data_IF_305243748086
#
_entry.id   IF_305243748086
#
_cell.length_a   1.000
_cell.length_b   1.000
_cell.length_c   1.000
_cell.angle_alpha   90.00
_cell.angle_beta   90.00
_cell.angle_gamma   90.00
#
_symmetry.space_group_name_H-M   'P 1'
#
loop_
_entity.id
_entity.type
_entity.pdbx_description
1 polymer ?
#
# COMPACT_ATOMS: atom_id res chain seq x y z
N UNK A 1 40.77 7.43 -62.33
CA UNK A 1 41.68 8.44 -63.36
C UNK A 1 40.85 9.49 -63.71
N UNK A 2 40.67 10.65 -62.72
CA UNK A 2 40.20 12.17 -62.85
C UNK A 2 38.68 11.98 -63.06
N UNK A 3 38.06 12.89 -61.56
CA UNK A 3 38.08 14.23 -61.61
C UNK A 3 37.07 14.66 -62.17
N UNK A 4 35.95 15.80 -61.65
CA UNK A 4 36.24 16.66 -60.67
C UNK A 4 34.89 17.64 -60.70
N UNK A 5 34.12 17.89 -59.68
CA UNK A 5 34.18 19.03 -58.43
C UNK A 5 32.43 20.06 -59.95
N UNK A 6 31.51 20.27 -58.82
CA UNK A 6 30.40 21.14 -58.76
C UNK A 6 29.21 21.64 -58.29
N UNK A 7 29.06 21.75 -57.15
CA UNK A 7 27.77 22.72 -56.53
C UNK A 7 26.59 21.90 -56.41
N UNK A 8 25.34 22.26 -55.54
CA UNK A 8 25.10 23.26 -54.51
C UNK A 8 24.17 22.78 -53.58
N UNK A 9 24.57 22.85 -52.23
CA UNK A 9 23.38 23.89 -51.33
C UNK A 9 22.42 23.02 -50.64
N UNK A 10 22.51 22.37 -49.30
CA UNK A 10 21.50 21.67 -48.59
C UNK A 10 20.27 22.74 -48.41
N UNK A 11 19.16 22.19 -48.32
CA UNK A 11 17.92 22.72 -47.73
C UNK A 11 17.69 21.84 -46.39
N UNK A 12 17.74 22.62 -45.35
CA UNK A 12 17.34 21.92 -44.13
C UNK A 12 16.08 21.66 -44.34
N UNK A 13 15.71 20.62 -43.74
CA UNK A 13 14.47 20.59 -43.48
C UNK A 13 14.11 20.51 -42.14
N UNK A 14 13.67 21.74 -42.02
CA UNK A 14 13.06 22.78 -40.73
C UNK A 14 11.73 21.79 -40.58
N UNK A 15 12.11 20.60 -39.56
CA UNK A 15 11.03 19.97 -38.62
C UNK A 15 10.11 20.77 -37.72
N UNK A 16 9.37 21.71 -38.19
CA UNK A 16 8.57 22.81 -37.28
C UNK A 16 7.65 21.96 -37.33
N UNK A 17 7.16 20.74 -37.15
CA UNK A 17 5.70 20.37 -36.70
C UNK A 17 5.62 20.47 -35.16
N UNK A 18 5.34 21.53 -34.75
CA UNK A 18 4.81 21.89 -33.53
C UNK A 18 3.78 21.00 -33.20
N UNK A 19 4.01 20.25 -32.65
CA UNK A 19 2.51 19.17 -31.96
C UNK A 19 1.72 19.98 -31.32
N UNK A 20 0.22 20.40 -32.17
CA UNK A 20 -0.13 21.24 -31.14
C UNK A 20 -0.47 20.72 -30.18
N UNK A 21 -1.44 21.36 -28.79
CA UNK A 21 -1.43 20.63 -27.61
C UNK A 21 -2.67 20.04 -27.89
N UNK A 22 -2.23 18.42 -27.18
CA UNK A 22 -3.18 17.24 -27.27
C UNK A 22 -4.51 17.73 -26.87
N UNK A 23 -5.74 17.87 -27.59
CA UNK A 23 -6.86 17.75 -27.22
C UNK A 23 -7.35 17.11 -26.32
N UNK A 24 -7.84 17.46 -25.29
CA UNK A 24 -8.44 16.82 -24.04
C UNK A 24 -9.30 16.09 -24.79
N UNK A 25 -9.02 15.02 -24.59
CA UNK A 25 -9.85 13.48 -25.13
C UNK A 25 -11.33 13.39 -23.95
N UNK A 26 -12.21 14.06 -24.45
CA UNK A 26 -13.60 13.91 -23.78
C UNK A 26 -13.39 14.32 -22.41
N UNK A 27 -14.45 14.37 -21.35
CA UNK A 27 -14.42 14.45 -19.87
C UNK A 27 -14.06 12.83 -19.35
N UNK A 28 -13.86 12.04 -20.36
CA UNK A 28 -12.59 10.76 -19.95
C UNK A 28 -11.50 10.28 -19.95
N UNK A 29 -11.01 11.66 -19.96
CA UNK A 29 -9.67 11.37 -20.88
C UNK A 29 -8.74 10.59 -19.48
N UNK A 30 -8.15 9.04 -20.20
CA UNK A 30 -7.78 9.01 -18.79
C UNK A 30 -5.88 9.82 -18.67
N UNK A 31 -5.34 10.43 -17.42
CA UNK A 31 -4.51 11.04 -17.37
C UNK A 31 -3.76 10.17 -17.35
N UNK A 32 -2.29 10.24 -17.89
CA UNK A 32 -0.95 9.03 -17.62
C UNK A 32 -0.53 9.05 -16.06
N UNK A 33 -0.80 9.89 -15.44
CA UNK A 33 -1.16 9.70 -13.75
C UNK A 33 -1.84 8.64 -13.53
N UNK A 34 -3.37 8.43 -13.78
CA UNK A 34 -4.05 7.22 -13.54
C UNK A 34 -3.32 6.18 -14.30
N UNK A 35 -3.06 6.18 -15.64
CA UNK A 35 -2.18 4.40 -15.75
C UNK A 35 -1.00 4.04 -15.22
N UNK A 36 -0.39 5.13 -14.89
CA UNK A 36 0.67 4.80 -14.39
C UNK A 36 -0.07 3.73 -12.81
N UNK A 37 -0.84 4.45 -12.07
CA UNK A 37 -1.22 3.80 -10.49
C UNK A 37 -1.83 2.63 -11.17
N UNK A 38 -2.24 2.06 -13.10
CA UNK A 38 -2.89 0.98 -13.25
C UNK A 38 -1.47 -0.13 -13.18
N UNK A 39 -0.73 0.59 -13.97
CA UNK A 39 0.36 -0.26 -14.11
C UNK A 39 1.36 -1.08 -12.24
N UNK A 40 1.26 -0.26 -12.00
CA UNK A 40 1.86 -0.25 -10.47
C UNK A 40 1.02 -1.33 -9.88
N UNK A 41 -1.12 -1.30 -9.90
CA UNK A 41 -1.54 -1.94 -9.06
C UNK A 41 -1.11 -3.75 -10.08
N UNK A 42 -0.96 -3.48 -11.15
CA UNK A 42 -0.63 -4.81 -11.78
C UNK A 42 0.87 -5.64 -11.12
N UNK A 43 1.71 -4.54 -11.47
CA UNK A 43 3.58 -5.52 -10.41
C UNK A 43 2.40 -6.00 -9.05
N UNK A 44 1.80 -5.27 -8.24
CA UNK A 44 1.11 -5.47 -7.07
C UNK A 44 0.64 -6.93 -7.11
N UNK A 45 -0.06 -7.07 -7.60
CA UNK A 45 -0.22 -8.82 -8.32
C UNK A 45 0.92 -9.71 -7.81
N UNK A 46 2.12 -9.66 -8.87
CA UNK A 46 3.03 -10.05 -8.26
C UNK A 46 3.40 -10.17 -7.15
N UNK A 47 3.69 -9.45 -6.27
CA UNK A 47 4.48 -8.84 -4.84
C UNK A 47 2.99 -9.78 -4.08
N UNK A 48 1.73 -9.07 -4.21
CA UNK A 48 1.11 -9.79 -2.85
C UNK A 48 0.47 -11.28 -2.86
N UNK A 49 0.46 -11.35 -4.68
CA UNK A 49 -0.51 -12.96 -4.31
C UNK A 49 -0.17 -13.89 -6.18
N UNK A 50 1.28 -13.69 -6.34
CA UNK A 50 2.02 -14.83 -7.00
C UNK A 50 3.29 -15.36 -6.48
N UNK A 51 3.75 -16.68 -7.00
CA UNK A 51 4.88 -17.16 -6.25
C UNK A 51 6.44 -16.45 -6.83
N UNK A 52 6.39 -16.07 -7.68
CA UNK A 52 7.75 -14.84 -8.12
C UNK A 52 7.54 -13.67 -7.16
N UNK A 53 6.57 -13.45 -6.15
CA UNK A 53 6.51 -12.32 -5.62
C UNK A 53 6.89 -12.85 -4.02
N UNK A 54 7.24 -14.38 -3.18
CA UNK A 54 7.55 -14.79 -2.79
C UNK A 54 9.04 -14.69 -2.03
N UNK A 55 9.65 -13.89 -2.83
CA UNK A 55 11.14 -13.74 -1.93
C UNK A 55 11.19 -12.75 -1.22
N UNK A 56 10.45 -11.61 -1.90
CA UNK A 56 10.18 -10.25 -1.66
C UNK A 56 8.99 -10.27 -0.56
N UNK A 57 7.96 -10.75 -0.26
CA UNK A 57 7.37 -11.44 0.59
C UNK A 57 7.92 -11.50 2.01
N UNK A 58 9.12 -12.97 1.56
CA UNK A 58 10.06 -12.99 2.91
C UNK A 58 10.60 -12.13 3.50
N UNK A 59 11.14 -11.17 2.60
CA UNK A 59 11.89 -10.27 2.93
C UNK A 59 10.95 -9.12 3.98
N UNK A 60 9.81 -8.72 3.94
CA UNK A 60 9.06 -7.85 4.55
C UNK A 60 8.07 -8.52 5.58
N UNK A 61 7.14 -9.39 4.41
CA UNK A 61 6.34 -9.44 5.34
C UNK A 61 6.50 -10.93 6.50
N UNK A 62 7.54 -11.79 6.44
CA UNK A 62 7.86 -12.29 6.96
C UNK A 62 8.25 -12.22 8.80
N UNK A 63 9.29 -11.09 8.76
CA UNK A 63 9.42 -10.22 9.61
C UNK A 63 8.20 -10.05 10.67
N UNK A 64 7.28 -9.46 9.67
CA UNK A 64 6.37 -8.68 11.21
C UNK A 64 5.20 -10.06 11.63
N UNK A 65 5.30 -10.99 10.33
CA UNK A 65 4.84 -12.50 11.09
C UNK A 65 5.49 -12.71 12.12
N UNK A 66 6.90 -13.09 12.08
CA UNK A 66 7.51 -13.55 13.35
C UNK A 66 7.27 -13.04 14.37
N UNK A 67 7.43 -11.22 14.68
CA UNK A 67 7.28 -10.41 15.63
C UNK A 67 6.18 -10.56 16.23
N UNK A 68 4.76 -10.67 15.55
CA UNK A 68 3.85 -11.14 16.13
C UNK A 68 3.25 -12.68 16.44
N UNK A 69 4.12 -13.60 15.87
CA UNK A 69 3.98 -14.89 16.64
C UNK A 69 4.90 -15.24 18.45
N UNK A 70 5.91 -14.22 18.31
CA UNK A 70 6.71 -13.67 19.28
C UNK A 70 5.96 -12.99 20.15
N UNK A 71 5.17 -12.09 20.11
CA UNK A 71 4.56 -11.37 21.00
C UNK A 71 3.26 -11.99 21.46
N UNK A 72 2.62 -12.63 20.39
CA UNK A 72 1.05 -12.92 20.25
C UNK A 72 1.32 -14.37 20.43
N UNK A 73 2.40 -14.95 20.88
CA UNK A 73 2.40 -16.77 20.36
C UNK A 73 0.83 -17.53 20.56
N UNK A 74 0.54 -18.16 19.91
CA UNK A 74 -0.43 -18.87 20.03
C UNK A 74 -1.03 -20.22 21.16
N UNK A 75 0.13 -20.37 21.65
CA UNK A 75 0.25 -21.29 22.52
C UNK A 75 0.21 -20.52 24.11
N UNK A 76 -0.01 -19.30 23.91
CA UNK A 76 0.13 -18.38 25.76
C UNK A 76 -1.28 -17.56 25.58
N UNK A 77 -1.20 -17.22 24.17
CA UNK A 77 -3.06 -16.49 23.77
C UNK A 77 -3.84 -16.79 22.89
N UNK A 78 -5.00 -17.22 23.05
CA UNK A 78 -5.75 -17.48 21.91
C UNK A 78 -5.91 -15.96 20.87
N UNK A 79 -5.41 -16.75 19.69
CA UNK A 79 -5.05 -15.83 18.28
C UNK A 79 -5.89 -14.82 18.16
N UNK A 80 -8.27 -15.70 18.08
CA UNK A 80 -8.65 -14.60 17.62
C UNK A 80 -9.01 -13.23 18.11
N UNK A 81 -8.77 -13.40 19.83
CA UNK A 81 -8.55 -12.33 20.73
C UNK A 81 -7.87 -11.50 20.31
N UNK A 82 -6.54 -11.36 19.58
CA UNK A 82 -5.57 -10.50 19.54
C UNK A 82 -6.44 -9.57 17.81
N UNK A 83 -6.11 -8.12 18.00
CA UNK A 83 -7.26 -7.59 16.94
C UNK A 83 -5.43 -6.78 16.59
N UNK A 84 -5.38 -6.73 14.95
CA UNK A 84 -4.73 -6.58 14.30
C UNK A 84 -4.80 -5.72 13.27
N UNK A 85 -3.94 -4.59 13.37
CA UNK A 85 -4.58 -3.34 11.92
C UNK A 85 -3.05 -3.85 11.16
N UNK A 86 -3.79 -3.59 9.67
CA UNK A 86 -2.86 -3.11 8.76
C UNK A 86 -3.12 -2.23 7.80
N UNK A 87 -2.38 -1.07 7.78
CA UNK A 87 -2.71 -0.01 7.35
C UNK A 87 -1.54 0.32 5.84
N UNK A 88 -2.30 0.73 5.02
CA UNK A 88 -1.99 0.63 3.41
C UNK A 88 -2.00 -1.05 2.86
N UNK A 89 -2.74 -2.06 3.39
CA UNK A 89 -2.78 -3.20 3.14
C UNK A 89 -2.54 -3.35 1.48
N UNK A 90 -2.74 -2.71 0.78
CA UNK A 90 -2.60 -2.71 -0.62
C UNK A 90 -3.43 -3.87 -1.14
N UNK A 91 -2.95 -4.95 -1.65
CA UNK A 91 -3.88 -6.22 -2.05
C UNK A 91 -3.91 -6.75 -1.20
N UNK A 92 -4.16 -6.73 0.28
CA UNK A 92 -4.24 -7.49 1.61
C UNK A 92 -3.41 -8.66 1.51
N UNK A 93 -2.39 -8.93 1.33
CA UNK A 93 -1.77 -10.19 1.33
C UNK A 93 -1.26 -10.57 3.00
N UNK A 94 -0.45 -9.23 3.26
CA UNK A 94 -0.18 -9.46 4.77
C UNK A 94 -0.97 -9.87 5.54
N UNK A 95 -2.25 -8.91 6.20
CA UNK A 95 -3.31 -8.98 6.38
C UNK A 95 -4.23 -10.48 6.11
N UNK A 96 -4.36 -10.92 5.31
CA UNK A 96 -4.70 -12.42 5.16
C UNK A 96 -3.46 -13.29 5.33
N UNK A 97 -2.48 -13.02 5.58
CA UNK A 97 -1.29 -14.25 6.15
C UNK A 97 -1.88 -13.61 8.00
N UNK A 98 -1.48 -12.55 8.04
CA UNK A 98 -1.88 -12.55 9.77
C UNK A 98 -3.12 -13.17 10.62
N UNK A 99 -4.26 -13.09 9.30
CA UNK A 99 -5.42 -13.80 9.73
C UNK A 99 -5.34 -15.58 9.42
N UNK A 100 -4.56 -15.91 8.51
CA UNK A 100 -4.37 -17.21 8.15
C UNK A 100 -4.07 -17.87 9.51
N UNK A 101 -2.82 -17.34 10.15
CA UNK A 101 -2.13 -17.98 11.29
C UNK A 101 -3.30 -17.66 12.96
N UNK A 102 -4.92 -17.21 12.51
CA UNK A 102 -5.75 -17.19 13.47
C UNK A 102 -6.05 -16.02 13.77
N UNK A 103 -5.38 -14.59 13.54
CA UNK A 103 -5.63 -13.80 14.36
C UNK A 103 -6.75 -12.98 14.09
N UNK A 104 -7.40 -12.15 14.22
CA UNK A 104 -8.27 -11.29 14.13
C UNK A 104 -7.83 -9.58 13.23
N UNK A 105 -7.85 -9.87 12.14
CA UNK A 105 -7.22 -9.17 11.14
C UNK A 105 -7.88 -8.31 9.95
N UNK A 106 -7.73 -6.63 10.25
CA UNK A 106 -8.12 -5.92 9.70
C UNK A 106 -6.88 -5.27 8.95
N UNK A 107 -7.11 -5.28 7.19
CA UNK A 107 -6.79 -4.54 6.15
C UNK A 107 -7.17 -2.83 6.35
N UNK A 108 -6.31 -1.95 5.78
CA UNK A 108 -7.06 -0.64 5.40
C UNK A 108 -6.43 -0.29 4.56
N UNK A 109 -6.77 0.60 3.16
CA UNK A 109 -6.53 0.60 2.00
C UNK A 109 -7.49 2.34 1.53
N UNK A 110 -6.78 2.79 0.93
CA UNK A 110 -7.65 4.28 0.92
C UNK A 110 -7.64 4.14 -0.93
N UNK A 111 -6.43 3.59 -1.87
CA UNK A 111 -6.57 3.68 -2.82
C UNK A 111 -7.63 2.87 -4.18
N UNK A 112 -8.82 3.27 -4.42
CA UNK A 112 -9.68 2.20 -5.49
C UNK A 112 -8.59 1.13 -6.66
N UNK A 113 -7.33 1.77 -6.87
CA UNK A 113 -6.59 1.15 -7.99
C UNK A 113 -6.01 -0.55 -6.97
N UNK A 114 -6.05 -0.15 -5.77
CA UNK A 114 -5.17 -1.37 -5.04
C UNK A 114 -7.10 -1.97 -4.25
N UNK A 115 -8.25 -1.52 -3.85
CA UNK A 115 -9.05 -1.87 -3.17
C UNK A 115 -9.60 -2.83 -4.22
N UNK A 116 -9.86 -2.53 -5.54
CA UNK A 116 -10.87 -3.21 -6.77
C UNK A 116 -10.09 -4.25 -6.82
N UNK A 117 -8.77 -4.52 -6.84
CA UNK A 117 -7.72 -5.81 -7.14
C UNK A 117 -8.13 -6.80 -5.93
N UNK A 118 -8.07 -6.02 -4.09
CA UNK A 118 -8.01 -6.89 -3.72
C UNK A 118 -9.06 -7.19 -3.76
N UNK A 119 -10.62 -6.69 -3.58
CA UNK A 119 -11.62 -7.23 -3.33
C UNK A 119 -11.96 -8.12 -4.46
N UNK A 120 -11.41 -8.39 -5.77
CA UNK A 120 -11.19 -9.45 -6.75
C UNK A 120 -10.27 -10.89 -6.63
N UNK A 121 -9.49 -10.64 -5.94
CA UNK A 121 -8.57 -11.57 -5.08
C UNK A 121 -9.38 -12.44 -4.01
N UNK A 122 -9.77 -11.56 -3.38
CA UNK A 122 -10.02 -12.36 -1.61
C UNK A 122 -11.03 -12.96 -1.89
N UNK A 123 -12.35 -12.11 -2.83
CA UNK A 123 -13.63 -12.71 -2.78
C UNK A 123 -13.83 -13.66 -3.98
N UNK A 124 -13.33 -13.61 -5.12
CA UNK A 124 -13.70 -14.34 -6.09
C UNK A 124 -12.70 -15.33 -6.74
N UNK A 125 -11.13 -15.55 -6.60
CA UNK A 125 -10.24 -16.34 -6.93
C UNK A 125 -10.45 -17.36 -5.69
N UNK A 126 -10.43 -18.88 -6.12
CA UNK A 126 -10.94 -20.13 -5.21
C UNK A 126 -10.01 -20.91 -5.64
N UNK A 127 -9.29 -20.94 -6.53
CA UNK A 127 -8.09 -21.69 -6.90
C UNK A 127 -7.06 -21.36 -7.52
N UNK A 128 -5.82 -22.29 -6.99
CA UNK A 128 -3.80 -21.15 -6.05
C UNK A 128 -4.13 -20.98 -8.48
N UNK A 129 -3.52 -20.39 -8.67
CA UNK A 129 -2.79 -20.42 -10.04
C UNK A 129 -4.34 -20.07 -11.29
N UNK A 130 -5.19 -19.33 -10.45
CA UNK A 130 -6.25 -19.68 -11.40
C UNK A 130 -6.71 -18.63 -12.81
N UNK A 131 -5.75 -17.83 -12.26
CA UNK A 131 -5.47 -16.20 -13.39
C UNK A 131 -4.08 -15.69 -13.80
N UNK A 132 -4.06 -15.43 -14.55
CA UNK A 132 -2.84 -14.97 -15.31
C UNK A 132 -2.64 -13.50 -15.67
N UNK A 133 -1.56 -12.68 -15.50
CA UNK A 133 -1.24 -11.39 -16.14
C UNK A 133 0.31 -11.18 -16.41
N UNK A 134 0.32 -10.13 -17.56
CA UNK A 134 1.74 -9.22 -18.00
C UNK A 134 2.04 -8.25 -17.50
N UNK A 135 2.23 -8.22 -16.06
CA UNK A 135 3.19 -6.89 -15.73
C UNK A 135 4.18 -6.25 -15.88
N UNK A 136 4.70 -6.84 -16.77
CA UNK A 136 6.26 -6.18 -17.26
C UNK A 136 5.93 -5.54 -18.74
N UNK A 137 4.87 -5.37 -19.57
CA UNK A 137 4.73 -5.70 -20.95
C UNK A 137 4.80 -3.71 -21.30
N UNK A 138 4.49 -2.59 -20.15
CA UNK A 138 4.70 -1.82 -20.23
C UNK A 138 6.16 -0.97 -20.14
N UNK A 139 6.97 -2.18 -19.92
CA UNK A 139 8.71 -2.19 -19.52
C UNK A 139 9.58 -2.11 -20.88
N UNK A 140 10.35 -1.22 -21.12
CA UNK A 140 11.30 -1.08 -22.18
C UNK A 140 12.16 -1.29 -21.86
N UNK A 141 13.30 -0.91 -20.87
CA UNK A 141 14.10 -0.49 -20.53
C UNK A 141 14.46 -1.83 -19.22
N UNK A 142 16.15 -2.43 -19.58
CA UNK A 142 16.54 -3.18 -18.85
C UNK A 142 15.93 -4.80 -19.01
N UNK A 143 15.64 -4.91 -20.41
CA UNK A 143 14.92 -6.13 -20.73
C UNK A 143 16.12 -6.85 -21.41
N UNK A 144 16.33 -8.10 -20.50
CA UNK A 144 17.86 -8.90 -21.08
C UNK A 144 17.21 -9.96 -22.31
N UNK A 145 15.98 -10.10 -22.31
CA UNK A 145 15.38 -10.54 -23.61
C UNK A 145 13.54 -9.89 -24.06
N UNK A 146 13.32 -10.26 -25.08
CA UNK A 146 12.23 -10.19 -25.51
C UNK A 146 11.35 -10.69 -24.63
N UNK A 147 11.13 -12.14 -24.29
CA UNK A 147 10.61 -12.96 -23.65
C UNK A 147 10.10 -12.53 -22.41
N UNK A 148 11.26 -12.26 -21.84
CA UNK A 148 11.50 -11.19 -20.40
C UNK A 148 9.98 -10.14 -20.34
N UNK A 149 9.84 -9.09 -21.05
CA UNK A 149 8.84 -8.19 -21.43
C UNK A 149 7.32 -8.68 -21.42
N UNK A 150 7.01 -10.00 -22.16
CA UNK A 150 6.00 -10.52 -22.46
C UNK A 150 5.74 -11.94 -21.49
N UNK A 151 6.48 -12.40 -20.19
CA UNK A 151 6.49 -12.66 -19.56
C UNK A 151 5.06 -13.44 -18.57
N UNK A 152 4.33 -14.10 -18.81
CA UNK A 152 2.98 -14.36 -18.05
C UNK A 152 3.39 -14.68 -16.03
N UNK A 153 2.56 -14.16 -15.33
CA UNK A 153 3.22 -13.89 -14.18
C UNK A 153 1.34 -15.01 -13.53
N UNK A 154 1.29 -15.79 -12.76
CA UNK A 154 -0.04 -16.55 -12.39
C UNK A 154 -0.14 -16.34 -10.98
N UNK A 155 -1.61 -16.26 -10.52
CA UNK A 155 -2.38 -15.74 -9.07
C UNK A 155 -3.68 -16.34 -9.29
N UNK A 156 -3.57 -16.42 -7.36
CA UNK A 156 -3.47 -16.20 -6.54
C UNK A 156 -2.51 -17.69 -6.28
N UNK A 157 -1.31 -17.39 -5.92
CA UNK A 157 -0.58 -18.46 -5.03
C UNK A 157 -0.84 -19.40 -4.26
N UNK A 158 -1.93 -19.00 -3.43
CA UNK A 158 -2.77 -19.99 -2.31
C UNK A 158 -3.85 -19.36 -2.38
N UNK A 159 -4.95 -20.09 -2.10
CA UNK A 159 -6.26 -19.80 -1.91
C UNK A 159 -6.78 -19.10 -0.82
N UNK A 160 -6.88 -17.68 -1.49
CA UNK A 160 -7.75 -16.79 -0.47
C UNK A 160 -8.67 -17.22 0.35
N UNK A 161 -9.71 -18.22 -0.14
CA UNK A 161 -10.91 -18.98 0.76
C UNK A 161 -9.97 -19.67 1.90
N UNK A 162 -8.92 -20.13 1.94
CA UNK A 162 -7.81 -21.26 3.38
C UNK A 162 -7.92 -20.39 4.44
N UNK A 163 -8.61 -19.62 5.12
CA UNK A 163 -8.73 -19.45 6.36
C UNK A 163 -9.43 -20.00 7.30
N UNK A 164 -8.76 -19.89 8.73
CA UNK A 164 -9.76 -20.44 9.55
C UNK A 164 -10.98 -20.23 9.85
N UNK A 165 -11.71 -21.50 10.31
CA UNK A 165 -13.49 -21.06 10.05
C UNK A 165 -13.59 -20.16 10.74
N UNK A 166 -13.31 -19.77 11.98
CA UNK A 166 -13.18 -18.90 13.07
C UNK A 166 -12.30 -17.41 12.90
N UNK A 167 -11.87 -17.35 12.38
CA UNK A 167 -11.11 -16.22 12.11
C UNK A 167 -11.93 -14.80 11.43
N UNK A 168 -11.65 -14.08 12.10
CA UNK A 168 -12.30 -12.48 11.56
C UNK A 168 -11.08 -11.69 10.60
N UNK A 169 -11.60 -11.98 9.40
CA UNK A 169 -10.72 -11.02 8.41
C UNK A 169 -11.46 -9.91 7.91
N UNK A 170 -11.11 -9.00 7.87
CA UNK A 170 -11.20 -7.68 6.94
C UNK A 170 -11.23 -6.94 5.97
N UNK A 171 -11.32 -5.57 4.83
CA UNK A 171 -10.94 -4.55 4.88
C UNK A 171 -11.75 -3.44 4.87
N UNK A 172 -10.81 -2.46 5.10
CA UNK A 172 -11.79 -1.06 5.53
C UNK A 172 -11.17 -0.18 4.38
N UNK A 173 -12.15 0.36 3.86
CA UNK A 173 -11.61 1.27 2.60
C UNK A 173 -12.24 3.20 3.02
N UNK A 174 -10.70 3.46 3.00
CA UNK A 174 -10.86 5.13 3.12
C UNK A 174 -9.27 5.16 4.23
N UNK A 175 -9.43 6.59 4.11
CA UNK A 175 -7.82 7.55 4.33
C UNK A 175 -7.58 7.15 6.15
N UNK A 176 -6.51 6.25 6.45
CA UNK A 176 -6.17 5.78 7.88
C UNK A 176 -6.20 6.72 9.21
N UNK A 177 -5.94 7.92 8.67
CA UNK A 177 -6.56 9.20 9.69
C UNK A 177 -7.85 9.35 9.89
N UNK A 178 -8.81 9.48 8.81
CA UNK A 178 -10.04 9.91 8.47
C UNK A 178 -10.69 8.93 9.77
N UNK A 179 -10.45 7.08 8.74
CA UNK A 179 -11.53 6.29 9.64
C UNK A 179 -11.19 5.63 11.26
N UNK A 180 -10.03 5.73 11.31
CA UNK A 180 -9.35 5.69 12.88
C UNK A 180 -9.37 6.59 13.44
N UNK A 181 -10.48 7.51 13.85
CA UNK A 181 -10.61 9.10 14.39
C UNK A 181 -11.64 8.84 15.29
N UNK A 182 -11.69 8.89 16.85
CA UNK A 182 -12.78 9.41 17.76
C UNK A 182 -13.82 10.18 17.29
N UNK A 183 -14.97 9.91 17.05
CA UNK A 183 -15.96 10.75 16.51
C UNK A 183 -16.22 12.36 17.45
N UNK A 184 -15.56 12.19 19.11
CA UNK A 184 -15.83 13.23 19.75
C UNK A 184 -14.63 14.32 19.64
N UNK A 185 -13.80 13.81 18.61
CA UNK A 185 -12.69 14.62 17.92
C UNK A 185 -12.92 15.37 17.03
N UNK A 186 -13.56 15.39 16.39
CA UNK A 186 -14.53 16.11 15.07
C UNK A 186 -15.07 17.06 15.99
N UNK A 187 -14.68 18.40 16.30
CA UNK A 187 -14.80 19.49 16.71
C UNK A 187 -14.76 20.52 15.12
N UNK A 188 -15.95 20.80 15.48
CA UNK A 188 -15.77 22.18 14.37
C UNK A 188 -15.14 22.96 14.15
N UNK A 189 -13.36 22.95 13.77
CA UNK A 189 -12.46 24.16 13.46
C UNK A 189 -11.73 24.15 12.23
N UNK A 190 -12.68 24.48 11.37
CA UNK A 190 -12.10 25.75 10.45
C UNK A 190 -14.08 26.24 9.58
N UNK A 191 -14.17 27.36 10.16
CA UNK A 191 -15.63 28.06 8.75
C UNK A 191 -14.94 28.16 7.18
N UNK A 192 -13.62 28.20 7.23
CA UNK A 192 -13.06 29.01 6.01
C UNK A 192 -13.05 27.83 5.26
N UNK A 193 -12.69 26.52 5.62
CA UNK A 193 -12.13 25.28 4.77
C UNK A 193 -13.36 24.70 4.09
N UNK A 194 -13.60 24.78 2.46
CA UNK A 194 -14.55 24.16 1.91
C UNK A 194 -14.32 22.73 2.42
N UNK A 195 -14.73 22.34 3.09
CA UNK A 195 -14.68 20.78 3.10
C UNK A 195 -15.44 20.01 2.47
N UNK A 196 -14.97 19.72 1.34
CA UNK A 196 -15.68 18.73 0.12
C UNK A 196 -16.31 17.47 1.16
N UNK A 197 -17.89 18.08 1.17
CA UNK A 197 -18.21 16.80 1.64
C UNK A 197 -19.32 15.78 0.51
N UNK A 198 -17.98 15.19 0.37
CA UNK A 198 -18.52 13.90 -0.38
C UNK A 198 -18.75 13.10 0.75
N UNK A 199 -19.89 12.14 0.28
CA UNK A 199 -20.29 10.96 1.45
C UNK A 199 -19.63 10.21 2.02
N UNK A 200 -19.38 10.58 3.63
CA UNK A 200 -18.31 10.05 4.03
C UNK A 200 -18.79 8.23 4.06
N UNK A 201 -18.53 7.44 3.44
CA UNK A 201 -18.78 6.27 3.73
C UNK A 201 -17.32 5.30 3.67
N UNK A 202 -17.52 4.78 5.08
CA UNK A 202 -16.66 3.84 4.95
C UNK A 202 -17.46 2.36 4.43
N UNK A 203 -16.63 2.09 3.62
CA UNK A 203 -17.29 0.51 3.23
C UNK A 203 -16.30 -0.71 3.55
N UNK A 204 -16.35 -1.74 4.68
CA UNK A 204 -15.61 -2.42 4.87
C UNK A 204 -16.44 -3.89 4.53
N UNK A 205 -15.66 -4.59 3.74
CA UNK A 205 -15.88 -5.80 3.59
C UNK A 205 -14.72 -7.23 4.41
N UNK A 206 -16.06 -8.16 4.62
CA UNK A 206 -15.28 -9.31 4.76
C UNK A 206 -14.81 -10.61 4.22
N UNK A 207 -13.81 -10.99 3.92
CA UNK A 207 -13.44 -11.80 3.04
C UNK A 207 -14.44 -13.02 3.37
N UNK A 208 -14.78 -13.57 2.13
CA UNK A 208 -15.87 -14.85 2.04
C UNK A 208 -17.29 -14.95 2.39
N UNK A 209 -17.81 -13.49 2.77
CA UNK A 209 -18.61 -13.62 3.05
C UNK A 209 -19.57 -12.35 2.37
N UNK A 210 -20.52 -12.30 1.55
CA UNK A 210 -21.37 -11.68 0.43
C UNK A 210 -21.93 -10.67 1.92
N UNK A 211 -21.88 -10.16 2.88
CA UNK A 211 -22.67 -9.36 3.65
C UNK A 211 -21.92 -7.59 3.68
N UNK A 212 -22.43 -6.68 3.02
CA UNK A 212 -22.10 -5.35 2.81
C UNK A 212 -22.54 -4.71 4.80
N UNK A 213 -21.21 -4.76 5.37
CA UNK A 213 -21.54 -3.84 6.37
C UNK A 213 -20.78 -2.80 6.15
N UNK A 214 -22.16 -1.78 5.53
CA UNK A 214 -22.24 -0.43 5.70
C UNK A 214 -22.55 0.48 7.16
N UNK A 215 -21.49 0.13 7.90
CA UNK A 215 -21.67 1.03 8.84
C UNK A 215 -21.64 2.97 8.80
N UNK A 216 -22.82 3.26 9.03
CA UNK A 216 -22.55 4.75 9.21
C UNK A 216 -21.92 5.23 10.43
N UNK A 217 -20.80 5.63 10.84
CA UNK A 217 -20.07 6.08 11.29
C UNK A 217 -18.40 6.08 11.55
N UNK A 218 -17.26 6.61 11.64
CA UNK A 218 -16.61 6.39 12.09
C UNK A 218 -16.24 5.23 12.94
N UNK A 219 -14.93 4.21 12.95
CA UNK A 219 -14.76 3.82 13.85
C UNK A 219 -14.09 4.38 15.33
N UNK A 220 -15.00 3.78 16.47
CA UNK A 220 -14.38 4.39 17.41
C UNK A 220 -13.14 3.24 17.73
N UNK A 221 -12.38 4.21 17.98
CA UNK A 221 -11.21 2.89 18.01
C UNK A 221 -10.08 2.94 18.83
N UNK A 222 -10.28 4.16 19.75
CA UNK A 222 -9.08 4.86 21.20
C UNK A 222 -8.81 3.50 21.52
N UNK A 223 -7.94 2.86 22.15
CA UNK A 223 -7.26 1.83 22.67
C UNK A 223 -8.23 0.18 22.21
N UNK A 224 -8.22 0.41 20.76
CA UNK A 224 -8.87 -0.96 20.31
C UNK A 224 -7.81 -2.21 19.71
N UNK A 225 -6.21 -2.04 19.06
CA UNK A 225 -5.38 -2.50 18.92
C UNK A 225 -4.82 -3.04 19.57
N UNK A 226 -4.23 -4.52 19.44
CA UNK A 226 -3.37 -4.80 20.05
C UNK A 226 -2.06 -5.17 19.37
N UNK A 227 -1.96 -4.56 18.34
CA UNK A 227 -1.02 -4.53 16.99
C UNK A 227 -1.32 -3.85 16.36
N UNK A 228 -0.03 -2.64 15.40
CA UNK A 228 -0.24 -2.35 14.22
C UNK A 228 0.71 -2.62 13.58
N UNK A 229 0.50 -2.94 12.13
CA UNK A 229 1.53 -3.48 11.31
C UNK A 229 1.78 -2.46 10.31
N UNK A 230 2.46 -1.87 10.04
CA UNK A 230 2.88 -0.93 8.72
C UNK A 230 4.16 -1.83 8.01
N UNK A 231 4.06 -1.44 6.73
CA UNK A 231 4.75 -2.46 5.64
C UNK A 231 4.63 -1.14 4.26
N UNK A 232 6.09 -0.46 4.49
CA UNK A 232 6.02 0.28 3.05
C UNK A 232 4.89 1.81 3.16
N UNK A 233 4.70 2.25 4.00
CA UNK A 233 3.27 3.02 4.33
C UNK A 233 3.37 4.17 5.57
N UNK A 234 4.50 4.11 6.13
CA UNK A 234 4.86 5.32 6.92
C UNK A 234 5.18 6.86 5.72
N UNK A 235 6.00 6.34 4.87
CA UNK A 235 6.19 7.41 4.10
C UNK A 235 5.52 8.03 2.79
N UNK A 236 3.86 7.46 2.85
CA UNK A 236 3.21 8.20 2.31
C UNK A 236 2.20 9.15 3.06
N UNK A 237 2.30 9.69 4.14
CA UNK A 237 1.74 10.67 4.62
C UNK A 237 2.13 11.95 4.37
N UNK A 238 1.48 12.96 3.89
CA UNK A 238 1.56 13.94 3.86
C UNK A 238 2.12 14.81 5.46
N UNK A 239 2.12 14.29 6.52
CA UNK A 239 2.54 14.42 7.72
C UNK A 239 2.67 13.04 8.60
N UNK A 240 3.76 13.05 8.49
CA UNK A 240 3.92 11.71 8.90
C UNK A 240 3.69 11.47 10.90
N UNK A 241 3.61 12.67 11.62
CA UNK A 241 3.42 12.94 12.88
C UNK A 241 1.76 12.34 12.72
N UNK A 242 0.63 13.26 11.55
CA UNK A 242 -0.80 12.45 12.21
C UNK A 242 -0.53 11.10 12.19
N UNK A 243 0.10 10.50 11.75
CA UNK A 243 0.25 8.73 11.57
C UNK A 243 0.54 8.45 12.77
N UNK A 244 1.72 8.69 13.17
CA UNK A 244 2.28 8.38 14.52
C UNK A 244 1.20 9.06 15.24
N UNK A 245 0.42 9.88 15.42
CA UNK A 245 -0.44 10.04 16.66
C UNK A 245 -1.59 9.26 16.51
N UNK A 246 -2.18 8.98 15.61
CA UNK A 246 -2.95 7.76 14.99
C UNK A 246 -2.91 6.80 15.71
N UNK A 247 -1.32 6.17 15.61
CA UNK A 247 -0.98 5.08 15.72
C UNK A 247 -1.06 4.38 17.15
N UNK A 248 -0.48 5.83 18.19
CA UNK A 248 -0.50 5.87 19.48
C UNK A 248 -1.94 5.71 19.92
N UNK A 249 -2.73 6.59 19.39
CA UNK A 249 -4.08 6.60 20.12
C UNK A 249 -4.75 5.68 19.88
N UNK A 250 -4.78 4.81 18.83
CA UNK A 250 -5.92 3.40 18.57
C UNK A 250 -5.35 1.72 19.34
N UNK A 251 -4.01 2.19 19.23
CA UNK A 251 -3.16 1.37 20.37
C UNK A 251 -3.45 0.68 21.65
N UNK A 252 -4.25 -0.14 22.12
CA UNK A 252 -3.81 -0.10 23.67
C UNK A 252 -2.99 0.19 24.28
N UNK A 253 -3.21 0.04 26.08
CA UNK A 253 -2.21 0.15 26.81
C UNK A 253 -1.55 -0.65 26.87
N UNK A 254 -0.36 -1.14 25.79
CA UNK A 254 0.71 -1.67 26.15
C UNK A 254 0.87 -3.13 24.79
N UNK A 255 0.04 -2.16 23.68
CA UNK A 255 -0.21 -2.34 22.43
C UNK A 255 1.12 -2.31 21.77
N UNK A 256 1.36 -3.26 20.37
CA UNK A 256 2.73 -2.76 19.64
C UNK A 256 2.42 -2.60 18.44
N UNK A 257 3.43 -1.44 18.00
CA UNK A 257 3.38 -1.30 16.67
C UNK A 257 4.77 -1.82 15.94
N UNK A 258 4.75 -2.75 14.87
CA UNK A 258 5.58 -3.14 14.28
C UNK A 258 6.26 -2.21 12.68
N UNK A 259 7.22 -2.03 12.40
CA UNK A 259 6.79 -1.11 11.28
C UNK A 259 8.15 -1.55 10.54
N UNK A 260 8.08 -1.90 9.39
CA UNK A 260 9.12 -2.32 8.30
C UNK A 260 8.81 -1.60 6.92
N UNK A 261 9.71 -0.39 6.62
CA UNK A 261 9.83 0.22 4.63
C UNK A 261 11.30 1.14 5.15
N UNK A 262 10.86 1.63 3.67
CA UNK A 262 11.82 3.31 4.15
C UNK A 262 11.46 4.39 4.50
N UNK A 263 11.66 5.63 4.00
CA UNK A 263 11.53 6.71 4.25
C UNK A 263 11.20 7.61 2.73
N UNK A 264 10.75 7.00 2.05
CA UNK A 264 10.97 7.74 0.56
C UNK A 264 9.42 8.08 0.25
N UNK A 265 9.52 9.72 1.19
CA UNK A 265 8.21 10.22 1.54
C UNK A 265 7.64 10.54 0.17
N UNK A 266 6.37 9.98 0.05
CA UNK A 266 5.49 10.19 -1.73
C UNK A 266 5.25 11.89 -1.91
N UNK A 267 5.15 12.59 -1.58
CA UNK A 267 4.87 14.12 -1.69
C UNK A 267 5.57 15.27 -2.14
N UNK A 268 7.11 14.42 -1.59
CA UNK A 268 8.41 15.39 -1.88
C UNK A 268 8.83 16.19 -3.02
N UNK A 269 8.44 15.25 -3.94
CA UNK A 269 8.33 16.66 -5.50
C UNK A 269 7.51 16.15 -5.95
N UNK A 270 5.71 16.35 -5.47
CA UNK A 270 5.33 16.82 -5.83
C UNK A 270 4.55 18.72 -5.76
N UNK A 271 4.90 19.43 -6.41
CA UNK A 271 4.17 21.04 -6.60
C UNK A 271 2.60 21.22 -5.77
N UNK A 272 2.93 21.51 -5.09
CA UNK A 272 1.62 21.87 -4.48
C UNK A 272 1.13 21.16 -2.99
N UNK A 273 1.58 19.85 -3.10
CA UNK A 273 1.30 18.90 -2.15
C UNK A 273 2.25 19.33 -0.64
N UNK A 274 1.98 19.51 0.81
CA UNK A 274 2.65 19.13 1.57
C UNK A 274 3.42 18.19 2.02
N UNK A 275 4.47 17.77 2.44
CA UNK A 275 5.44 17.18 2.70
C UNK A 275 6.19 17.38 3.77
N UNK A 276 6.10 16.34 5.17
CA UNK A 276 6.78 16.87 6.21
C UNK A 276 8.20 15.34 6.27
N UNK A 277 9.26 15.50 6.04
CA UNK A 277 10.09 14.81 5.54
C UNK A 277 11.00 14.56 6.99
N UNK A 278 10.71 13.56 7.61
CA UNK A 278 11.83 13.60 8.88
C UNK A 278 12.82 12.51 8.94
N UNK A 279 14.24 12.94 8.43
CA UNK A 279 14.88 11.67 9.19
C UNK A 279 14.78 10.80 9.99
N UNK A 280 15.10 9.15 9.60
CA UNK A 280 15.13 8.19 10.63
C UNK A 280 15.31 8.45 12.12
N UNK A 281 16.58 9.48 12.20
CA UNK A 281 16.74 10.04 13.46
C UNK A 281 15.67 10.70 14.07
N UNK A 282 15.09 11.33 13.64
CA UNK A 282 14.08 12.63 13.92
C UNK A 282 12.54 12.02 13.81
N UNK A 283 12.58 11.43 13.21
CA UNK A 283 11.19 10.34 13.48
C UNK A 283 11.49 9.24 14.59
N UNK A 284 12.49 8.64 14.75
CA UNK A 284 12.76 7.54 16.01
C UNK A 284 12.75 8.62 17.56
N UNK A 285 13.05 9.91 17.55
CA UNK A 285 12.82 11.13 18.38
C UNK A 285 11.58 11.16 18.68
N UNK A 286 10.82 11.63 17.83
CA UNK A 286 9.33 11.67 17.76
C UNK A 286 8.20 10.26 18.21
N UNK A 287 8.43 9.55 18.20
CA UNK A 287 8.12 7.71 18.71
C UNK A 287 8.14 8.18 20.08
N UNK A 288 9.65 8.18 20.44
CA UNK A 288 9.57 8.39 22.04
C UNK A 288 8.84 9.19 22.58
N UNK A 289 9.43 10.42 22.04
CA UNK A 289 8.86 11.53 22.51
C UNK A 289 6.96 11.47 22.84
N UNK A 290 6.05 10.84 22.02
CA UNK A 290 4.67 10.11 22.46
C UNK A 290 4.50 9.48 23.64
N UNK A 291 5.37 8.57 23.75
CA UNK A 291 5.77 7.94 24.60
C UNK A 291 5.80 6.00 24.41
N UNK A 292 6.14 5.74 23.10
CA UNK A 292 6.49 4.44 22.81
C UNK A 292 8.06 4.33 23.48
N UNK A 293 7.88 2.93 24.28
CA UNK A 293 9.25 2.36 24.43
C UNK A 293 9.61 1.58 22.80
N UNK A 294 11.22 1.12 22.84
CA UNK A 294 11.34 0.60 21.95
C UNK A 294 11.99 -0.56 21.93
N UNK A 295 11.64 -1.82 21.80
CA UNK A 295 11.34 -3.11 22.42
C UNK A 295 12.46 -4.15 21.78
N UNK A 296 12.29 -3.96 20.17
CA UNK A 296 12.94 -4.51 19.52
C UNK A 296 13.62 -3.75 17.94
N UNK A 297 14.85 -4.01 17.84
CA UNK A 297 15.65 -3.36 16.70
C UNK A 297 16.44 -4.49 15.81
N UNK A 298 16.23 -5.07 14.85
CA UNK A 298 17.29 -5.26 13.60
C UNK A 298 17.49 -3.80 13.02
N UNK A 299 18.73 -3.14 13.22
CA UNK A 299 18.92 -3.01 12.14
C UNK A 299 19.91 -4.18 10.89
N UNK A 300 18.84 -3.76 10.02
CA UNK A 300 19.09 -5.16 8.59
C UNK A 300 20.15 -4.09 8.18
N UNK A 301 21.46 -4.46 8.64
CA UNK A 301 22.67 -3.63 7.72
C UNK A 301 23.12 -5.27 6.78
N UNK A 302 22.43 -4.83 5.62
CA UNK A 302 23.40 -5.39 4.44
C UNK A 302 24.41 -4.81 4.27
N UNK A 303 25.74 -5.59 4.34
CA UNK A 303 27.06 -5.16 3.28
C UNK A 303 26.52 -6.02 1.69
N UNK A 304 27.42 -4.71 1.21
CA UNK A 304 26.50 -4.72 -0.47
C UNK A 304 25.75 -3.95 -0.43
N UNK A 305 25.24 -2.89 -1.09
CA UNK A 305 24.86 -1.90 -2.09
C UNK A 305 23.28 -1.89 -1.97
N UNK A 306 22.81 -0.72 -1.13
CA UNK A 306 21.80 -0.25 -0.74
C UNK A 306 20.14 -1.38 -1.37
N UNK A 307 19.46 -0.58 -0.24
CA UNK A 307 18.58 1.05 0.16
C UNK A 307 18.19 1.12 1.36
N UNK A 308 17.87 2.67 1.51
CA UNK A 308 17.61 3.20 2.83
C UNK A 308 16.27 2.56 4.06
#
# INVERSE_FOLDING_TARGET
>A
MNGTVGSSNGTDLDNSHAVGPREKIGPFAFTNTEMDKVRSALKQFVRDWSAEGKPERDICYQFVLNDVLELFNPKKVNPANVNILVPGAGLGRLAWELAHLGYTCQGNEWSLYMLIPAYFILNTCKQVNEYKLYPWIGQFCNNMSREDQITPVHFPDVCPADLPANVQFSMAAGDFVEIYTDPSMLQTTDSDCETWHFENRVYSWVAGIHSHVSSNKFFETSNTWDCIATVFFIDTAHNILSYLDTIWRILKPGGYWINFGPLLYHFSDIPGEDSLELSYTELRLAIKRLGFEIVVRYNLVFYNDAII
#
